data_IF_203445989388
#
_entry.id   IF_203445989388
#
_cell.length_a   1.000
_cell.length_b   1.000
_cell.length_c   1.000
_cell.angle_alpha   90.00
_cell.angle_beta   90.00
_cell.angle_gamma   90.00
#
_symmetry.space_group_name_H-M   'P 1'
#
loop_
_entity.id
_entity.type
_entity.pdbx_description
1 polymer ?
#
# COMPACT_ATOMS: atom_id res chain seq x y z
N UNK A 1 19.53 13.10 -19.84
CA UNK A 1 18.56 14.50 -20.17
C UNK A 1 18.13 14.58 -21.29
N UNK A 2 18.59 13.89 -22.46
CA UNK A 2 17.42 14.07 -24.13
C UNK A 2 16.67 13.30 -24.25
N UNK A 3 16.44 11.93 -23.38
CA UNK A 3 15.34 11.32 -23.06
C UNK A 3 14.31 11.75 -22.39
N UNK A 4 14.74 12.60 -21.58
CA UNK A 4 13.81 13.38 -20.44
C UNK A 4 13.30 14.74 -21.67
N UNK A 5 14.15 15.32 -22.13
CA UNK A 5 14.29 16.70 -22.43
C UNK A 5 13.32 16.40 -23.52
N UNK A 6 12.98 15.53 -24.60
CA UNK A 6 13.33 15.47 -26.09
C UNK A 6 13.89 16.71 -26.90
N UNK A 7 14.69 17.03 -26.25
CA UNK A 7 15.54 17.95 -27.25
C UNK A 7 17.21 18.37 -26.77
N UNK A 8 17.77 18.23 -27.99
CA UNK A 8 19.47 17.55 -27.83
C UNK A 8 19.93 19.60 -27.46
N UNK A 9 19.44 20.34 -27.71
CA UNK A 9 19.54 21.88 -27.05
C UNK A 9 18.88 21.88 -25.72
N UNK A 10 18.02 21.55 -25.19
CA UNK A 10 17.66 22.06 -23.92
C UNK A 10 18.60 20.99 -23.16
N UNK A 11 18.68 19.33 -23.30
CA UNK A 11 19.58 18.76 -22.56
C UNK A 11 21.28 19.69 -22.51
N UNK A 12 21.80 19.78 -23.65
CA UNK A 12 22.76 20.70 -23.36
C UNK A 12 23.28 21.79 -22.48
N UNK A 13 21.92 22.32 -22.24
CA UNK A 13 21.87 23.55 -21.19
C UNK A 13 21.82 22.59 -19.98
N UNK A 14 20.71 22.33 -19.66
CA UNK A 14 20.85 20.82 -18.83
C UNK A 14 22.21 20.71 -18.28
N UNK A 15 23.16 20.13 -19.03
CA UNK A 15 24.35 19.41 -18.68
C UNK A 15 25.24 20.60 -18.78
N UNK A 16 25.50 21.83 -18.97
CA UNK A 16 26.32 23.06 -19.72
C UNK A 16 27.05 22.36 -20.19
N UNK A 17 26.79 21.82 -21.26
CA UNK A 17 27.45 21.19 -22.59
C UNK A 17 27.10 22.16 -23.81
N UNK A 18 28.20 21.94 -24.83
CA UNK A 18 27.50 22.22 -26.11
C UNK A 18 26.56 21.30 -26.89
N UNK A 19 25.55 21.84 -27.86
CA UNK A 19 24.63 20.68 -28.30
C UNK A 19 25.58 19.94 -29.18
N UNK A 20 26.88 20.23 -29.80
CA UNK A 20 27.41 19.36 -30.37
C UNK A 20 27.91 18.39 -29.64
N UNK A 21 28.29 18.90 -28.50
CA UNK A 21 29.46 17.35 -27.56
C UNK A 21 28.53 16.37 -27.43
N UNK A 22 27.07 17.23 -27.08
CA UNK A 22 25.80 15.83 -26.58
C UNK A 22 25.24 15.33 -28.01
N UNK A 23 25.20 15.96 -28.97
CA UNK A 23 25.01 15.25 -29.92
C UNK A 23 26.11 14.13 -30.49
N UNK A 24 27.71 14.35 -30.18
CA UNK A 24 28.75 13.21 -30.29
C UNK A 24 28.74 12.14 -28.91
N UNK A 25 28.25 12.64 -27.97
CA UNK A 25 27.56 11.73 -27.06
C UNK A 25 26.74 10.23 -27.29
N UNK A 26 25.87 10.99 -28.35
CA UNK A 26 24.36 10.18 -28.26
C UNK A 26 25.02 8.99 -29.77
N UNK A 27 25.81 9.95 -31.05
CA UNK A 27 26.19 9.21 -31.45
C UNK A 27 27.37 7.55 -31.05
N UNK A 28 28.25 8.26 -30.45
CA UNK A 28 29.12 7.32 -29.81
C UNK A 28 28.45 6.41 -28.99
N UNK A 29 27.40 6.71 -28.44
CA UNK A 29 26.70 6.11 -27.45
C UNK A 29 25.95 4.52 -28.54
N UNK A 30 25.23 4.89 -29.98
CA UNK A 30 24.85 4.51 -30.65
C UNK A 30 25.61 3.57 -31.11
N UNK A 31 26.87 3.94 -31.44
CA UNK A 31 27.98 3.41 -32.70
C UNK A 31 28.61 2.23 -31.61
N UNK A 32 28.41 2.48 -30.42
CA UNK A 32 28.68 1.07 -29.26
C UNK A 32 28.23 0.05 -29.40
N UNK A 33 26.26 0.37 -29.17
CA UNK A 33 25.64 -0.44 -28.89
C UNK A 33 25.13 -1.24 -30.74
N UNK A 34 25.04 -0.44 -31.68
CA UNK A 34 25.10 -0.83 -32.87
C UNK A 34 23.43 -0.77 -33.25
N UNK A 35 23.45 0.28 -32.63
CA UNK A 35 22.14 0.76 -32.81
C UNK A 35 21.45 1.95 -32.25
N UNK A 36 20.31 2.39 -33.23
CA UNK A 36 19.92 3.67 -33.28
C UNK A 36 18.78 4.05 -32.08
N UNK A 37 18.95 5.17 -31.06
CA UNK A 37 18.32 5.45 -29.81
C UNK A 37 17.54 6.45 -30.27
N UNK A 38 17.65 7.41 -31.33
CA UNK A 38 16.56 8.28 -32.00
C UNK A 38 16.39 8.55 -32.83
N UNK A 39 15.50 8.94 -33.25
CA UNK A 39 15.03 9.12 -34.76
C UNK A 39 14.91 11.15 -34.81
N UNK A 40 15.18 11.37 -35.83
CA UNK A 40 15.08 12.98 -36.36
C UNK A 40 14.11 13.28 -37.31
N UNK A 41 12.98 13.71 -37.06
CA UNK A 41 11.80 14.39 -37.44
C UNK A 41 11.84 15.67 -37.70
N UNK A 42 11.39 16.20 -38.86
CA UNK A 42 11.36 18.26 -39.29
C UNK A 42 11.13 18.44 -37.58
N UNK A 43 12.17 19.30 -37.53
CA UNK A 43 12.57 19.84 -35.78
C UNK A 43 11.88 19.10 -34.72
N UNK A 44 12.13 17.57 -34.55
CA UNK A 44 12.06 17.01 -33.27
C UNK A 44 12.80 15.71 -33.19
N UNK A 45 12.69 15.34 -32.41
CA UNK A 45 13.71 13.93 -31.94
C UNK A 45 12.59 12.41 -30.89
N UNK A 46 12.47 11.82 -31.56
CA UNK A 46 11.95 10.84 -30.91
C UNK A 46 12.78 9.64 -30.66
N UNK A 47 12.39 8.85 -29.51
CA UNK A 47 12.89 7.66 -29.38
C UNK A 47 12.29 6.39 -30.75
N UNK A 48 13.63 5.51 -30.70
CA UNK A 48 13.23 4.48 -31.37
C UNK A 48 12.52 3.24 -29.95
N UNK A 49 12.22 2.40 -30.67
CA UNK A 49 11.78 1.17 -29.46
C UNK A 49 12.80 0.64 -28.94
N UNK A 50 13.97 0.42 -28.92
CA UNK A 50 15.33 -0.01 -28.53
C UNK A 50 15.72 1.32 -27.49
N UNK A 51 15.32 2.62 -28.16
CA UNK A 51 15.90 3.99 -27.39
C UNK A 51 15.32 3.78 -26.13
N UNK A 52 13.87 4.16 -26.53
CA UNK A 52 12.65 3.91 -25.12
C UNK A 52 13.06 2.46 -24.00
N UNK A 53 13.39 2.01 -24.41
CA UNK A 53 13.57 0.81 -23.49
C UNK A 53 14.96 0.63 -22.67
N UNK A 54 15.84 1.57 -23.41
CA UNK A 54 17.24 1.89 -22.73
C UNK A 54 16.90 2.77 -22.05
N UNK A 55 16.19 3.89 -22.57
CA UNK A 55 16.48 4.71 -21.33
C UNK A 55 15.13 4.65 -20.20
N UNK A 56 14.23 3.55 -20.39
CA UNK A 56 13.20 3.52 -18.99
C UNK A 56 14.18 2.61 -18.23
N UNK A 57 15.11 1.68 -18.72
CA UNK A 57 16.28 0.89 -17.36
C UNK A 57 16.81 1.94 -17.29
N UNK A 58 17.44 3.10 -17.80
CA UNK A 58 18.73 3.97 -17.39
C UNK A 58 18.29 4.74 -16.49
N UNK A 59 17.24 5.38 -16.58
CA UNK A 59 16.70 6.49 -15.70
C UNK A 59 16.06 5.82 -14.79
N UNK A 60 15.41 4.60 -14.38
CA UNK A 60 15.54 3.85 -13.30
C UNK A 60 16.65 3.68 -12.41
N UNK A 61 17.75 3.00 -12.79
CA UNK A 61 19.08 3.11 -12.76
C UNK A 61 19.67 4.50 -12.11
N UNK A 62 19.36 5.31 -12.63
CA UNK A 62 20.05 6.36 -12.68
C UNK A 62 18.80 7.54 -11.17
N UNK A 63 17.76 7.26 -11.10
CA UNK A 63 17.42 7.45 -10.14
C UNK A 63 17.63 6.28 -8.43
N UNK A 64 17.81 5.36 -8.67
CA UNK A 64 18.22 4.52 -7.75
C UNK A 64 19.39 4.57 -6.61
N UNK A 65 20.54 5.41 -8.09
CA UNK A 65 21.86 5.72 -7.48
C UNK A 65 21.62 7.54 -6.82
N UNK A 66 20.88 8.22 -7.75
CA UNK A 66 20.40 9.39 -6.61
C UNK A 66 20.34 9.30 -5.65
N UNK A 67 18.78 8.59 -5.14
CA UNK A 67 18.77 8.03 -4.20
C UNK A 67 19.31 7.62 -3.00
N UNK A 68 20.38 6.54 -3.56
CA UNK A 68 21.48 5.76 -2.59
C UNK A 68 22.55 7.58 -1.83
N UNK A 69 22.57 8.10 -3.39
CA UNK A 69 23.45 9.06 -2.80
C UNK A 69 23.03 10.12 -1.87
N UNK A 70 21.70 10.60 -2.36
CA UNK A 70 20.47 11.38 -1.01
C UNK A 70 21.15 10.75 0.46
N UNK A 71 20.40 9.33 0.15
CA UNK A 71 20.66 8.50 1.50
C UNK A 71 22.12 8.56 2.59
N UNK A 72 23.26 8.97 1.45
CA UNK A 72 24.74 8.46 2.17
C UNK A 72 24.79 10.03 2.45
N UNK A 73 24.36 11.34 1.71
CA UNK A 73 24.49 12.45 2.47
C UNK A 73 23.65 12.76 3.03
N UNK A 74 22.38 12.05 3.42
CA UNK A 74 21.59 12.82 4.70
C UNK A 74 21.70 11.74 6.01
N UNK A 75 22.88 10.95 5.33
CA UNK A 75 23.49 10.56 7.01
C UNK A 75 23.97 11.05 7.62
N UNK A 76 24.63 12.18 7.13
CA UNK A 76 25.26 13.30 8.20
C UNK A 76 24.41 14.09 8.65
N UNK A 77 22.53 14.24 8.18
CA UNK A 77 21.66 14.87 8.99
C UNK A 77 20.52 14.14 9.39
N UNK A 78 19.46 14.06 10.56
CA UNK A 78 18.84 13.41 10.27
C UNK A 78 17.66 12.61 9.74
N UNK A 79 18.02 11.40 9.67
CA UNK A 79 17.87 10.87 8.35
C UNK A 79 16.04 10.15 8.93
N UNK A 80 14.79 10.25 7.80
CA UNK A 80 13.77 10.37 8.14
C UNK A 80 13.49 8.36 8.39
N UNK A 81 12.67 8.00 9.21
CA UNK A 81 12.76 6.68 9.65
C UNK A 81 11.65 6.20 8.51
N UNK A 82 11.98 5.31 7.62
CA UNK A 82 10.58 5.00 6.56
C UNK A 82 10.13 3.42 6.71
N UNK A 83 9.10 3.57 6.84
CA UNK A 83 8.28 2.65 7.27
C UNK A 83 7.55 2.11 5.85
N UNK A 84 7.64 1.13 5.32
CA UNK A 84 6.40 0.12 4.20
C UNK A 84 5.49 -0.48 4.47
N UNK A 85 4.17 -0.20 4.23
CA UNK A 85 2.78 -1.13 4.06
C UNK A 85 1.96 -1.13 3.22
N UNK A 86 0.78 -2.21 3.75
CA UNK A 86 0.13 -2.06 2.43
C UNK A 86 -0.85 -0.68 2.91
N UNK A 87 -1.28 0.11 1.38
CA UNK A 87 -1.88 0.93 1.26
C UNK A 87 -2.83 1.39 2.50
N UNK A 88 -3.92 0.26 2.80
CA UNK A 88 -4.95 0.36 3.54
C UNK A 88 -4.40 -0.11 4.59
N UNK A 89 -3.18 -0.36 5.05
CA UNK A 89 -2.73 -0.78 6.83
C UNK A 89 -2.29 1.07 6.87
N UNK A 90 -1.59 1.78 6.41
CA UNK A 90 -1.71 2.84 6.48
C UNK A 90 -2.46 3.49 6.63
N UNK A 91 -3.50 3.58 5.81
CA UNK A 91 -4.47 4.68 5.60
C UNK A 91 -5.55 4.65 7.02
N UNK A 92 -6.07 3.70 7.18
CA UNK A 92 -7.04 3.19 8.29
C UNK A 92 -6.29 2.66 9.04
N UNK A 93 -5.20 2.33 9.61
CA UNK A 93 -4.72 1.80 11.45
C UNK A 93 -3.86 2.86 11.25
N UNK A 94 -2.19 3.23 10.44
CA UNK A 94 -1.37 3.84 10.84
C UNK A 94 -1.60 5.34 11.22
N UNK A 95 -2.42 5.91 9.74
CA UNK A 95 -2.38 7.44 9.95
C UNK A 95 -2.97 7.79 10.94
N UNK A 96 -4.05 7.40 11.34
CA UNK A 96 -4.67 7.50 12.77
C UNK A 96 -4.34 7.93 14.15
N UNK A 97 -3.13 6.91 14.10
CA UNK A 97 -2.37 6.74 15.39
C UNK A 97 -1.38 7.67 15.30
N UNK A 98 -0.68 8.29 14.21
CA UNK A 98 0.79 8.82 13.68
C UNK A 98 0.86 10.08 14.70
N UNK A 99 -0.38 10.94 14.90
CA UNK A 99 0.07 12.21 15.71
C UNK A 99 0.11 11.69 17.36
N UNK A 100 -0.11 11.04 17.94
CA UNK A 100 -0.09 10.66 19.27
C UNK A 100 1.79 10.34 19.20
N UNK A 101 2.28 9.30 17.98
CA UNK A 101 3.83 8.98 17.65
C UNK A 101 4.88 10.45 18.09
N UNK A 102 3.71 11.53 17.05
CA UNK A 102 4.59 12.39 16.97
C UNK A 102 4.58 13.45 18.21
N UNK A 103 3.69 13.47 19.12
CA UNK A 103 3.64 14.15 20.27
C UNK A 103 4.64 13.45 20.70
N UNK A 104 5.02 12.49 21.12
CA UNK A 104 5.46 11.83 22.11
C UNK A 104 7.62 11.87 21.90
N UNK A 105 7.16 11.72 20.00
CA UNK A 105 8.83 11.96 19.57
C UNK A 105 8.98 12.89 18.46
N UNK A 106 8.71 14.30 19.02
CA UNK A 106 8.62 15.42 17.39
C UNK A 106 10.00 15.42 17.12
N UNK A 107 10.82 14.85 17.24
CA UNK A 107 12.39 15.33 16.73
C UNK A 107 12.04 13.72 15.79
N UNK A 108 11.53 12.77 15.66
CA UNK A 108 12.07 11.70 14.61
C UNK A 108 10.79 11.82 13.26
N UNK A 109 11.71 12.00 12.04
CA UNK A 109 10.99 12.33 11.19
C UNK A 109 10.40 10.83 10.55
N UNK A 110 8.94 10.79 9.98
CA UNK A 110 8.83 9.50 9.39
C UNK A 110 8.41 9.67 8.24
N UNK A 111 8.69 8.95 7.48
CA UNK A 111 8.61 8.37 6.07
C UNK A 111 7.21 7.57 5.26
N UNK A 112 6.42 7.48 5.06
CA UNK A 112 5.54 6.14 4.63
C UNK A 112 5.47 6.25 3.29
N UNK A 113 6.02 4.76 2.96
CA UNK A 113 5.68 4.06 1.58
C UNK A 113 4.84 3.22 1.68
N UNK A 114 3.69 3.68 1.31
CA UNK A 114 2.28 2.91 1.17
C UNK A 114 2.29 2.41 -0.35
N UNK A 115 2.52 0.84 -0.09
CA UNK A 115 2.23 0.37 -1.13
C UNK A 115 2.25 -1.72 -0.93
N UNK A 116 1.45 -2.10 -2.07
CA UNK A 116 0.85 -3.56 -1.42
C UNK A 116 1.55 -4.25 -2.04
N UNK A 117 2.96 -3.97 -2.67
CA UNK A 117 4.03 -5.05 -3.58
C UNK A 117 5.30 -5.30 -2.00
N UNK A 118 5.68 -6.66 -2.32
CA UNK A 118 6.35 -6.69 -1.59
C UNK A 118 8.09 -6.15 -2.43
N UNK A 119 8.82 -5.71 -1.16
CA UNK A 119 10.06 -5.34 -1.55
C UNK A 119 10.98 -5.59 -0.29
N UNK A 120 12.22 -5.81 -1.06
CA UNK A 120 13.45 -5.98 -0.48
C UNK A 120 13.64 -4.56 0.67
N UNK A 121 14.08 -4.52 2.12
CA UNK A 121 14.16 -3.53 2.66
C UNK A 121 15.51 -2.85 2.63
N UNK A 122 16.42 -3.70 2.04
CA UNK A 122 18.01 -3.29 1.72
C UNK A 122 18.23 -2.59 0.48
N UNK A 123 17.40 -3.32 -0.35
CA UNK A 123 17.48 -2.46 -1.81
C UNK A 123 16.86 -1.27 -1.90
N UNK A 124 15.65 -0.99 -1.26
CA UNK A 124 14.63 0.23 -1.40
C UNK A 124 15.03 1.30 0.16
N UNK A 125 15.96 1.22 0.41
CA UNK A 125 16.25 1.91 1.86
C UNK A 125 15.25 2.04 2.81
N UNK A 126 14.40 1.24 3.19
CA UNK A 126 13.74 1.10 3.99
C UNK A 126 13.92 0.46 5.15
N UNK A 127 13.55 1.04 6.84
CA UNK A 127 13.47 0.91 7.70
C UNK A 127 12.98 -0.26 8.37
N UNK A 128 11.89 -0.17 7.89
CA UNK A 128 10.63 -1.69 8.18
C UNK A 128 9.89 -1.80 7.43
N UNK A 129 9.07 -2.83 7.18
CA UNK A 129 7.86 -3.19 6.64
C UNK A 129 6.82 -3.92 7.66
N UNK A 130 5.50 -3.03 7.16
CA UNK A 130 4.48 -4.20 8.08
C UNK A 130 3.71 -5.07 7.28
N UNK A 131 3.35 -6.22 7.02
CA UNK A 131 3.19 -7.21 6.00
C UNK A 131 2.30 -8.18 6.55
N UNK A 132 1.32 -8.73 5.23
CA UNK A 132 -0.29 -9.23 5.84
C UNK A 132 0.54 -10.62 5.54
N UNK A 133 -0.05 -12.10 6.19
CA UNK A 133 0.86 -12.90 5.69
C UNK A 133 -0.14 -14.03 6.37
N UNK A 134 0.05 -15.42 6.13
CA UNK A 134 -0.38 -16.52 7.02
C UNK A 134 0.31 -16.63 8.31
N UNK A 135 -0.25 -17.30 9.21
CA UNK A 135 0.53 -17.15 10.68
C UNK A 135 1.83 -18.30 10.17
N UNK A 136 1.44 -19.58 9.78
CA UNK A 136 2.80 -20.32 9.13
C UNK A 136 3.98 -19.54 8.08
N UNK A 137 3.08 -18.74 7.97
CA UNK A 137 4.53 -18.27 6.98
C UNK A 137 4.54 -16.97 7.18
N UNK A 138 4.62 -16.11 8.43
CA UNK A 138 5.31 -15.46 9.26
C UNK A 138 7.07 -15.70 8.83
N UNK A 139 7.32 -14.28 8.49
CA UNK A 139 8.74 -14.18 7.73
C UNK A 139 9.41 -14.43 9.31
N UNK A 140 10.96 -15.05 9.19
CA UNK A 140 12.11 -15.22 10.56
C UNK A 140 12.63 -13.92 10.84
N UNK A 141 12.42 -14.14 12.13
CA UNK A 141 12.77 -12.36 13.43
C UNK A 141 11.12 -11.78 12.70
N UNK A 142 10.12 -11.49 12.28
CA UNK A 142 9.44 -10.73 12.19
C UNK A 142 8.43 -10.68 13.52
N UNK A 143 7.93 -9.42 13.91
CA UNK A 143 7.24 -9.46 15.18
C UNK A 143 5.34 -9.95 15.01
N UNK A 144 4.97 -10.81 15.06
CA UNK A 144 3.59 -10.29 15.26
C UNK A 144 2.91 -9.16 15.74
N UNK A 145 2.02 -8.64 15.11
CA UNK A 145 1.42 -7.27 15.49
C UNK A 145 0.23 -7.84 16.19
N UNK A 146 -1.32 -8.43 15.16
CA UNK A 146 -2.20 -8.67 15.64
C UNK A 146 -2.88 -9.61 13.98
N UNK A 147 -3.62 -10.37 14.22
CA UNK A 147 -4.43 -10.96 13.27
C UNK A 147 -5.53 -10.39 12.94
N UNK A 148 -7.01 -11.01 11.98
CA UNK A 148 -7.67 -10.02 11.69
C UNK A 148 -9.35 -11.16 12.13
N UNK A 149 -10.35 -10.36 12.22
CA UNK A 149 -11.42 -10.60 12.42
C UNK A 149 -12.02 -9.82 11.10
N UNK A 150 -13.10 -10.42 10.60
CA UNK A 150 -14.16 -10.17 9.14
C UNK A 150 -15.35 -10.16 9.70
N UNK A 151 -16.07 -9.47 9.72
CA UNK A 151 -17.34 -9.36 9.74
C UNK A 151 -18.26 -8.11 8.88
N UNK A 152 -19.82 -8.38 8.31
CA UNK A 152 -20.48 -7.26 7.87
C UNK A 152 -20.62 -6.07 8.49
N UNK A 153 -20.32 -4.84 7.87
CA UNK A 153 -20.57 -3.89 8.30
C UNK A 153 -21.47 -2.54 7.15
N UNK A 154 -22.18 -2.02 7.07
CA UNK A 154 -22.56 -1.04 6.62
C UNK A 154 -23.00 0.37 7.29
N UNK A 155 -23.42 1.65 6.66
CA UNK A 155 -23.48 3.19 7.15
C UNK A 155 -24.91 2.27 7.99
N UNK A 156 -25.48 3.21 9.03
CA UNK A 156 -26.29 3.58 9.80
C UNK A 156 -28.05 3.80 8.77
N UNK A 157 -27.58 4.69 7.33
CA UNK A 157 -28.57 5.18 6.74
C UNK A 157 -28.80 4.16 6.01
N UNK A 158 -28.36 2.82 5.88
CA UNK A 158 -29.14 1.71 5.06
C UNK A 158 -30.07 0.98 5.71
N UNK A 159 -30.19 1.62 7.12
CA UNK A 159 -31.38 0.93 8.21
C UNK A 159 -31.28 -0.92 8.14
N UNK A 160 -30.42 -0.65 7.96
CA UNK A 160 -29.89 -2.57 8.18
C UNK A 160 -29.06 -2.81 9.85
N UNK A 161 -29.35 -3.80 10.41
CA UNK A 161 -28.95 -3.94 11.35
C UNK A 161 -28.66 -5.05 12.00
N UNK A 162 -29.09 -6.38 10.72
CA UNK A 162 -28.82 -7.81 10.79
C UNK A 162 -28.93 -8.13 9.47
N UNK A 163 -28.26 -8.64 9.77
CA UNK A 163 -27.78 -9.76 7.86
C UNK A 163 -28.36 -11.24 8.00
N UNK A 164 -30.28 -11.28 8.82
CA UNK A 164 -30.11 -12.68 9.29
C UNK A 164 -31.46 -13.05 8.16
N UNK A 165 -31.68 -12.92 6.90
CA UNK A 165 -32.60 -13.18 5.87
C UNK A 165 -31.86 -13.12 4.51
N UNK A 166 -31.77 -14.19 3.35
CA UNK A 166 -31.55 -13.79 2.26
C UNK A 166 -32.22 -12.76 1.45
N UNK A 167 -33.27 -12.06 1.87
CA UNK A 167 -34.12 -11.03 0.98
C UNK A 167 -33.25 -9.57 1.40
N UNK A 168 -32.51 -9.52 2.56
CA UNK A 168 -31.81 -8.58 2.77
C UNK A 168 -30.44 -8.06 1.82
N UNK A 169 -30.03 -9.40 1.70
CA UNK A 169 -28.91 -9.51 0.65
C UNK A 169 -29.57 -9.30 -0.83
N UNK A 170 -30.98 -9.79 -1.43
CA UNK A 170 -31.20 -9.54 -2.71
C UNK A 170 -31.42 -7.77 -2.84
N UNK A 171 -32.21 -7.52 -1.93
CA UNK A 171 -32.36 -5.62 -1.93
C UNK A 171 -30.85 -5.12 -1.78
N UNK A 172 -29.86 -5.66 -1.21
CA UNK A 172 -28.63 -4.50 -0.92
C UNK A 172 -27.70 -5.03 -2.35
N UNK A 173 -26.77 -3.25 -2.17
CA UNK A 173 -25.76 -3.39 -2.81
C UNK A 173 -24.15 -3.92 -2.02
N UNK A 174 -23.81 -5.05 -2.54
CA UNK A 174 -22.45 -5.57 -1.77
C UNK A 174 -20.99 -4.86 -2.26
N UNK A 175 -19.89 -5.16 -1.35
CA UNK A 175 -18.98 -4.30 -1.49
C UNK A 175 -18.05 -4.91 -1.57
N UNK A 176 -17.09 -5.80 -2.59
CA UNK A 176 -16.47 -6.89 -2.81
C UNK A 176 -14.94 -6.23 -3.06
N UNK A 177 -14.03 -6.89 -2.08
CA UNK A 177 -12.75 -6.42 -1.96
C UNK A 177 -11.77 -7.84 -2.74
N UNK A 178 -11.34 -7.03 -3.89
CA UNK A 178 -10.70 -8.21 -4.99
C UNK A 178 -9.07 -8.75 -4.38
N UNK A 179 -8.94 -7.43 -3.74
CA UNK A 179 -7.24 -8.21 -3.42
C UNK A 179 -6.70 -8.74 -2.61
N UNK A 180 -7.78 -9.76 -2.30
CA UNK A 180 -6.79 -10.91 -1.74
C UNK A 180 -8.26 -12.20 -1.86
N UNK A 181 -7.85 -13.20 -2.62
CA UNK A 181 -8.92 -14.61 -3.00
C UNK A 181 -9.10 -15.38 -1.97
N UNK A 182 -8.85 -14.75 -0.39
CA UNK A 182 -9.20 -15.95 0.86
C UNK A 182 -10.61 -15.72 1.00
N UNK A 183 -11.07 -17.13 1.76
CA UNK A 183 -12.73 -17.02 1.63
C UNK A 183 -13.35 -15.71 2.46
N UNK A 184 -12.52 -15.53 3.79
CA UNK A 184 -13.11 -14.78 4.19
C UNK A 184 -13.61 -13.05 4.04
N UNK A 185 -12.79 -12.88 2.53
CA UNK A 185 -13.05 -11.90 1.93
C UNK A 185 -14.17 -12.26 0.66
N UNK A 186 -14.23 -13.14 0.19
CA UNK A 186 -15.39 -13.70 -0.61
C UNK A 186 -17.38 -13.56 0.19
N UNK A 187 -17.79 -13.03 -0.78
CA UNK A 187 -19.09 -12.49 0.13
C UNK A 187 -19.60 -14.19 -1.07
N UNK A 188 -19.34 -15.24 -1.69
CA UNK A 188 -19.80 -15.88 -2.09
C UNK A 188 -19.86 -17.25 -0.79
N UNK A 189 -18.33 -17.55 -0.41
CA UNK A 189 -18.23 -18.18 0.79
C UNK A 189 -18.87 -17.53 1.81
N UNK A 190 -18.69 -16.49 2.37
CA UNK A 190 -19.72 -15.49 3.25
C UNK A 190 -21.50 -16.06 3.30
N UNK A 191 -21.96 -15.99 1.96
CA UNK A 191 -23.30 -16.50 2.02
C UNK A 191 -23.15 -18.07 1.92
N UNK A 192 -22.45 -18.66 1.38
CA UNK A 192 -22.91 -20.48 1.27
C UNK A 192 -22.68 -20.58 2.71
N UNK A 193 -22.00 -20.11 3.33
CA UNK A 193 -21.96 -20.64 5.25
C UNK A 193 -23.02 -19.82 6.40
N UNK A 194 -24.01 -18.83 5.64
CA UNK A 194 -25.50 -18.62 6.20
C UNK A 194 -26.26 -19.37 5.86
N UNK A 195 -26.18 -20.49 4.58
CA UNK A 195 -26.93 -21.34 4.11
C UNK A 195 -27.05 -20.49 2.98
N UNK A 196 -27.29 -19.37 2.74
CA UNK A 196 -27.62 -18.60 1.33
C UNK A 196 -27.26 -19.05 -0.01
N UNK A 197 -26.65 -19.81 -0.29
CA UNK A 197 -25.74 -20.08 -1.34
C UNK A 197 -26.61 -19.61 -2.94
N UNK A 198 -26.04 -19.01 -4.02
CA UNK A 198 -26.83 -18.38 -4.86
C UNK A 198 -27.75 -17.29 -4.85
N UNK A 199 -27.71 -16.77 -3.74
CA UNK A 199 -28.91 -15.63 -3.59
C UNK A 199 -28.17 -14.49 -4.45
N UNK A 200 -28.53 -13.73 -5.09
CA UNK A 200 -28.53 -12.58 -6.07
C UNK A 200 -28.45 -11.56 -5.57
N UNK A 201 -27.49 -10.42 -4.66
CA UNK A 201 -27.48 -9.33 -4.59
C UNK A 201 -28.04 -7.94 -5.82
N UNK A 202 -28.87 -7.08 -4.79
CA UNK A 202 -29.27 -6.09 -6.12
C UNK A 202 -28.33 -5.62 -6.90
N UNK A 203 -26.79 -6.01 -6.98
CA UNK A 203 -25.71 -5.30 -7.69
C UNK A 203 -24.85 -5.65 -6.66
N UNK A 204 -23.06 -5.46 -7.33
CA UNK A 204 -21.75 -5.77 -6.85
C UNK A 204 -20.77 -4.84 -6.67
N UNK A 205 -20.37 -4.07 -6.25
CA UNK A 205 -19.49 -2.94 -6.60
C UNK A 205 -17.78 -4.13 -6.12
N UNK A 206 -17.13 -3.73 -7.21
CA UNK A 206 -15.47 -4.44 -6.41
C UNK A 206 -14.66 -3.17 -6.94
N UNK A 207 -13.50 -3.52 -6.07
CA UNK A 207 -12.64 -3.16 -5.04
C UNK A 207 -11.30 -3.42 -5.42
N UNK A 208 -10.25 -3.27 -5.86
CA UNK A 208 -9.10 -3.66 -5.92
C UNK A 208 -8.34 -2.56 -4.42
N UNK A 209 -8.88 -2.20 -3.52
CA UNK A 209 -8.06 -1.09 -2.69
C UNK A 209 -8.70 -1.52 -1.48
N UNK A 210 -8.74 -2.02 -0.36
CA UNK A 210 -9.67 -2.04 0.70
C UNK A 210 -10.06 -0.89 1.68
N UNK A 211 -9.37 0.09 1.44
CA UNK A 211 -9.86 1.54 2.00
C UNK A 211 -10.97 2.01 1.30
N UNK A 212 -10.44 2.03 -0.21
CA UNK A 212 -12.09 2.54 -1.06
C UNK A 212 -12.98 1.88 -0.63
N UNK A 213 -13.08 0.77 -0.63
CA UNK A 213 -14.04 -0.12 0.03
C UNK A 213 -14.74 0.03 1.27
N UNK A 214 -13.85 0.72 2.15
CA UNK A 214 -14.83 0.73 3.26
C UNK A 214 -15.17 2.51 3.34
N UNK A 215 -14.23 3.21 2.48
CA UNK A 215 -14.97 4.74 2.38
C UNK A 215 -16.12 4.42 1.45
N UNK A 216 -16.73 3.91 0.38
CA UNK A 216 -17.89 3.42 0.11
C UNK A 216 -18.94 3.03 0.72
N UNK A 217 -18.36 1.63 1.69
CA UNK A 217 -19.01 1.19 3.12
C UNK A 217 -19.91 2.60 4.06
N UNK A 218 -19.10 3.60 4.35
CA UNK A 218 -19.14 4.85 4.92
C UNK A 218 -20.13 6.01 4.31
N UNK A 219 -19.76 5.95 2.75
CA UNK A 219 -21.09 6.94 1.86
C UNK A 219 -21.78 5.95 1.88
N UNK A 220 -22.21 4.63 2.61
CA UNK A 220 -23.86 4.18 2.60
C UNK A 220 -24.35 3.40 0.93
N UNK A 221 -23.10 3.28 0.58
CA UNK A 221 -23.11 2.68 -1.12
C UNK A 221 -23.49 1.58 -1.08
N UNK A 222 -23.23 0.57 -0.16
CA UNK A 222 -23.89 -0.85 0.10
C UNK A 222 -22.85 -1.74 1.63
N UNK A 223 -23.17 -2.92 1.61
CA UNK A 223 -22.30 -4.06 2.61
C UNK A 223 -21.02 -4.18 2.50
N UNK A 224 -20.27 -4.02 3.18
CA UNK A 224 -18.98 -4.36 3.22
C UNK A 224 -18.52 -5.55 3.95
N UNK A 225 -17.72 -6.54 3.85
CA UNK A 225 -16.82 -7.08 4.74
C UNK A 225 -15.70 -6.20 5.29
N UNK A 226 -16.13 -5.77 6.38
CA UNK A 226 -14.80 -4.82 6.95
C UNK A 226 -13.62 -5.80 8.36
N UNK A 227 -12.40 -5.54 8.10
CA UNK A 227 -11.76 -5.73 8.75
C UNK A 227 -11.82 -5.47 10.37
N UNK A 228 -12.27 -5.68 11.75
CA UNK A 228 -11.98 -4.91 12.74
C UNK A 228 -11.09 -4.08 13.29
N UNK A 229 -9.98 -4.68 13.32
CA UNK A 229 -8.46 -4.40 13.43
C UNK A 229 -8.39 -2.07 13.24
N UNK A 230 -9.10 -2.14 11.51
CA UNK A 230 -9.15 -1.28 10.54
C UNK A 230 -9.83 -0.31 10.75
N UNK A 231 -11.11 -0.80 11.20
CA UNK A 231 -13.01 -0.16 10.92
C UNK A 231 -13.43 0.37 12.29
N UNK A 232 -12.45 -0.19 13.37
CA UNK A 232 -12.59 -0.08 14.85
C UNK A 232 -13.48 1.50 15.20
N UNK A 233 -12.14 2.60 14.49
CA UNK A 233 -12.80 3.92 15.06
C UNK A 233 -14.66 4.39 14.77
N UNK A 234 -14.58 3.53 13.19
CA UNK A 234 -16.08 4.08 12.78
C UNK A 234 -16.81 3.64 12.94
N UNK A 235 -16.62 2.37 13.47
CA UNK A 235 -17.56 1.41 15.00
C UNK A 235 -17.73 2.26 15.80
N UNK A 236 -16.83 2.88 16.72
CA UNK A 236 -16.70 3.25 17.83
C UNK A 236 -17.19 5.25 17.69
N UNK A 237 -17.49 5.73 16.61
CA UNK A 237 -17.91 7.04 16.06
C UNK A 237 -19.15 6.77 14.83
N UNK A 238 -20.05 5.82 15.27
CA UNK A 238 -21.46 5.44 14.51
C UNK A 238 -21.18 5.35 12.68
N UNK A 239 -20.01 5.62 12.11
CA UNK A 239 -20.05 5.97 11.08
C UNK A 239 -20.19 4.32 10.21
N UNK A 240 -20.02 3.26 10.53
CA UNK A 240 -20.13 1.94 10.85
C UNK A 240 -21.09 1.02 11.38
N UNK A 241 -22.02 0.38 11.15
CA UNK A 241 -22.41 -0.92 12.34
C UNK A 241 -22.44 -2.10 11.85
N UNK A 242 -21.89 -2.83 12.85
CA UNK A 242 -21.47 -4.22 12.49
C UNK A 242 -22.63 -4.29 12.24
N UNK A 243 -23.13 -5.81 11.15
CA UNK A 243 -24.00 -6.16 11.04
C UNK A 243 -24.37 -7.81 11.62
N UNK A 244 -25.24 -8.08 12.68
CA UNK A 244 -25.27 -9.66 13.25
C UNK A 244 -25.52 -10.55 12.12
N UNK A 245 -25.31 -11.52 12.70
CA UNK A 245 -25.22 -12.74 10.89
C UNK A 245 -25.71 -13.92 12.20
N UNK A 246 -26.58 -14.81 11.62
CA UNK A 246 -26.98 -16.00 12.06
C UNK A 246 -25.84 -17.10 12.49
N UNK A 247 -24.81 -17.38 11.73
CA UNK A 247 -23.73 -17.83 12.00
C UNK A 247 -22.66 -17.00 11.79
N UNK A 248 -21.39 -17.50 12.62
CA UNK A 248 -20.12 -17.07 12.08
C UNK A 248 -19.76 -17.32 10.59
N UNK A 249 -19.02 -16.04 10.50
CA UNK A 249 -18.11 -16.18 8.72
C UNK A 249 -17.27 -16.41 9.07
N UNK A 250 -16.39 -16.92 7.76
CA UNK A 250 -15.15 -17.54 7.65
C UNK A 250 -14.16 -17.16 8.52
N UNK A 251 -13.05 -17.69 9.37
CA UNK A 251 -12.06 -17.51 9.79
C UNK A 251 -10.74 -17.07 9.49
N UNK A 252 -10.04 -16.45 9.77
CA UNK A 252 -8.52 -15.95 9.07
C UNK A 252 -7.68 -16.75 9.99
N UNK A 253 -6.71 -17.29 8.82
CA UNK A 253 -5.20 -17.80 9.68
C UNK A 253 -4.31 -16.70 9.27
N UNK A 254 -4.89 -15.55 8.83
CA UNK A 254 -3.55 -14.36 8.47
C UNK A 254 -3.42 -13.93 9.52
N UNK A 255 -2.32 -12.83 9.77
CA UNK A 255 -1.62 -11.77 10.16
C UNK A 255 -1.42 -10.82 10.53
N UNK A 256 -0.73 -9.75 10.97
CA UNK A 256 0.23 -8.50 10.48
C UNK A 256 1.44 -8.90 11.31
N UNK A 257 2.22 -8.53 10.50
CA UNK A 257 3.70 -8.39 11.23
C UNK A 257 4.52 -7.75 11.00
N UNK A 258 5.35 -7.31 11.75
CA UNK A 258 6.43 -6.36 11.92
C UNK A 258 7.83 -6.33 11.50
N UNK A 259 8.67 -6.54 10.59
CA UNK A 259 9.96 -6.62 9.83
C UNK A 259 11.05 -5.65 9.75
N UNK A 260 11.80 -5.96 10.36
CA UNK A 260 12.81 -4.78 10.96
C UNK A 260 13.93 -4.78 9.56
N UNK A 261 14.49 -4.15 9.26
CA UNK A 261 15.84 -4.11 8.27
C UNK A 261 17.09 -4.67 9.16
N UNK A 262 17.47 -3.84 9.90
CA UNK A 262 18.62 -4.11 10.89
C UNK A 262 17.86 -4.90 12.09
N UNK A 263 18.66 -5.94 13.09
CA UNK A 263 18.40 -6.70 13.93
C UNK A 263 18.83 -5.21 15.75
N UNK A 264 19.79 -4.27 15.21
CA UNK A 264 20.25 -3.38 15.44
C UNK A 264 19.68 -1.93 15.01
N UNK A 265 18.65 -1.45 15.24
CA UNK A 265 18.29 -0.08 14.43
C UNK A 265 18.67 1.42 15.57
N UNK A 266 18.54 2.10 14.95
CA UNK A 266 19.00 3.48 15.56
C UNK A 266 17.75 3.70 16.58
N UNK A 267 18.08 4.70 17.22
CA UNK A 267 17.45 4.93 18.65
C UNK A 267 15.91 5.46 18.06
N UNK A 268 15.84 6.16 16.97
CA UNK A 268 14.99 6.88 16.22
C UNK A 268 13.82 5.95 15.65
N UNK A 269 14.71 4.64 14.80
CA UNK A 269 13.72 3.42 14.27
C UNK A 269 12.93 2.55 15.34
N UNK A 270 14.32 2.29 16.44
CA UNK A 270 13.02 1.66 17.84
C UNK A 270 12.29 2.23 18.45
N UNK A 271 12.49 3.48 18.36
CA UNK A 271 11.45 4.14 19.03
C UNK A 271 9.53 3.73 18.69
N UNK A 272 9.95 4.40 16.63
CA UNK A 272 8.73 3.88 16.04
C UNK A 272 8.21 2.60 16.17
N UNK A 273 9.38 1.51 16.42
CA UNK A 273 8.87 0.27 16.50
C UNK A 273 8.05 -0.08 17.74
N UNK A 274 8.72 0.58 18.78
CA UNK A 274 8.29 -0.03 20.08
C UNK A 274 6.83 0.19 20.15
N UNK A 275 7.04 1.81 19.86
CA UNK A 275 5.30 2.56 19.93
C UNK A 275 4.22 1.43 18.61
N UNK A 276 4.72 1.53 17.64
CA UNK A 276 3.48 0.23 16.83
C UNK A 276 3.22 -0.92 17.53
N UNK A 277 4.39 -1.61 18.36
CA UNK A 277 3.69 -2.67 19.01
C UNK A 277 2.87 -2.66 20.20
N UNK A 278 3.16 -1.19 20.43
CA UNK A 278 2.41 -0.78 21.44
C UNK A 278 0.86 -0.68 21.00
N UNK A 279 1.08 0.04 20.24
CA UNK A 279 -0.67 0.20 19.50
C UNK A 279 -1.59 -0.74 18.67
N UNK A 280 -0.31 -1.81 18.90
CA UNK A 280 -0.78 -3.34 17.88
C UNK A 280 -1.19 -3.78 18.80
N UNK A 281 -0.45 -3.93 20.59
CA UNK A 281 -1.42 -4.68 21.32
C UNK A 281 -2.54 -3.82 21.76
N UNK A 282 -2.52 -3.00 21.87
CA UNK A 282 -4.15 -1.71 22.02
C UNK A 282 -5.05 -2.15 21.13
N UNK A 283 -4.85 -2.76 19.97
CA UNK A 283 -5.85 -3.25 18.90
C UNK A 283 -6.29 -4.14 19.62
N UNK A 284 -5.56 -5.38 19.51
CA UNK A 284 -5.39 -6.69 20.36
C UNK A 284 -6.42 -7.13 20.86
N UNK A 285 -6.14 -6.26 22.61
CA UNK A 285 -6.34 -6.41 23.48
C UNK A 285 -7.95 -6.16 23.17
N UNK A 286 -8.57 -5.06 22.56
CA UNK A 286 -9.45 -4.09 22.35
C UNK A 286 -10.47 -5.13 21.36
N UNK A 287 -9.81 -6.32 20.70
CA UNK A 287 -11.16 -7.39 19.96
C UNK A 287 -11.24 -8.56 20.87
N UNK A 288 -10.67 -9.00 22.29
CA UNK A 288 -11.03 -9.37 23.09
C UNK A 288 -11.98 -9.29 23.73
N UNK A 289 -12.36 -8.42 23.92
CA UNK A 289 -13.46 -7.43 25.19
C UNK A 289 -14.64 -6.83 24.39
#
# INVERSE_FOLDING_TARGET
>A
AVGRRMSITLAAQDLFLTQSAVSRQIHGLESALGIKLFERAHRSIHFTPEGERLFLSADTAMQQLQDTIGALQASLVHRPVTVTASISFVGLWLLPRLPSFQQQHPEVEVRLSANNNIVDLRQEGLDMAIRYCAADAMPAGARRLFGETVFPVAHPSLGIARLDAPEIIARSVLLEFEGDTSPWWRWDAWLEMQGWAGVKPKGVIRFNLFDQMIHAAIAGQGIALGRSQFIRPMLSDGRLVRLATPRPGPSSNKLFCLLQRDPAPSAETQALIDWIIAEAQLTDALLEA
#
